data_IF_637170821980
#
_entry.id   IF_637170821980
#
_cell.length_a   1.000
_cell.length_b   1.000
_cell.length_c   1.000
_cell.angle_alpha   90.00
_cell.angle_beta   90.00
_cell.angle_gamma   90.00
#
_symmetry.space_group_name_H-M   'P 1'
#
loop_
_entity.id
_entity.type
_entity.pdbx_description
1 polymer ?
#
# COMPACT_ATOMS: atom_id res chain seq x y z
N UNK A 1 -0.94 -27.09 -31.96
CA UNK A 1 -0.77 -26.94 -30.28
C UNK A 1 0.48 -27.29 -29.20
N UNK A 2 1.31 -26.91 -29.70
CA UNK A 2 2.50 -26.46 -28.58
C UNK A 2 3.55 -25.62 -29.08
N UNK A 3 3.75 -24.49 -28.38
CA UNK A 3 4.41 -23.64 -28.33
C UNK A 3 4.30 -22.06 -27.13
N UNK A 4 3.48 -22.27 -26.30
CA UNK A 4 3.29 -22.06 -25.02
C UNK A 4 3.81 -22.22 -23.71
N UNK A 5 5.10 -22.87 -23.68
CA UNK A 5 5.44 -23.71 -21.86
C UNK A 5 7.44 -23.46 -22.32
N UNK A 6 7.39 -22.72 -22.98
CA UNK A 6 9.33 -22.73 -22.53
C UNK A 6 9.91 -21.44 -22.38
N UNK A 7 9.27 -20.22 -22.16
CA UNK A 7 9.76 -18.54 -21.67
C UNK A 7 9.37 -18.33 -20.63
N UNK A 8 9.29 -19.13 -19.20
CA UNK A 8 9.76 -18.32 -17.78
C UNK A 8 10.47 -18.62 -17.21
N UNK A 9 11.83 -19.41 -17.41
CA UNK A 9 13.09 -20.05 -16.63
C UNK A 9 14.14 -19.02 -16.84
N UNK A 10 14.59 -19.30 -18.17
CA UNK A 10 15.65 -18.51 -19.32
C UNK A 10 15.61 -16.95 -19.30
N UNK A 11 14.65 -16.44 -19.43
CA UNK A 11 13.97 -15.09 -19.84
C UNK A 11 14.48 -14.40 -18.34
N UNK A 12 13.92 -15.12 -17.52
CA UNK A 12 14.04 -14.07 -15.76
C UNK A 12 15.66 -14.67 -16.08
N UNK A 13 16.10 -15.32 -16.04
CA UNK A 13 17.80 -15.53 -15.70
C UNK A 13 18.41 -14.52 -16.47
N UNK A 14 18.13 -13.92 -17.85
CA UNK A 14 18.66 -13.10 -18.43
C UNK A 14 18.80 -11.59 -17.94
N UNK A 15 17.70 -11.36 -17.40
CA UNK A 15 16.94 -10.24 -16.70
C UNK A 15 17.78 -9.90 -15.64
N UNK A 16 18.10 -11.12 -14.82
CA UNK A 16 19.13 -10.80 -13.58
C UNK A 16 20.35 -10.65 -14.32
N UNK A 17 21.03 -11.28 -15.01
CA UNK A 17 22.13 -11.25 -15.33
C UNK A 17 22.35 -9.63 -15.99
N UNK A 18 21.87 -8.86 -16.81
CA UNK A 18 21.58 -8.16 -17.40
C UNK A 18 21.62 -6.95 -16.34
N UNK A 19 20.98 -6.83 -15.30
CA UNK A 19 20.28 -6.20 -14.15
C UNK A 19 21.82 -6.69 -12.85
N UNK A 20 22.78 -7.27 -12.88
CA UNK A 20 23.53 -7.32 -12.23
C UNK A 20 24.67 -6.89 -13.09
N UNK A 21 24.70 -6.80 -14.37
CA UNK A 21 25.86 -5.88 -15.04
C UNK A 21 25.52 -4.94 -15.14
N UNK A 22 24.34 -4.14 -14.98
CA UNK A 22 24.18 -2.78 -14.70
C UNK A 22 24.79 -2.25 -13.33
N UNK A 23 24.12 -3.19 -12.40
CA UNK A 23 24.57 -2.86 -10.88
C UNK A 23 26.27 -2.58 -10.53
N UNK A 24 26.93 -3.55 -11.48
CA UNK A 24 28.34 -2.95 -11.16
C UNK A 24 28.46 -2.16 -11.74
N UNK A 25 28.44 -1.68 -12.80
CA UNK A 25 28.51 -0.06 -13.67
C UNK A 25 27.86 1.18 -12.99
N UNK A 26 26.85 0.94 -12.01
CA UNK A 26 26.31 2.03 -11.50
C UNK A 26 27.10 2.54 -10.30
N UNK A 27 28.06 1.87 -9.51
CA UNK A 27 28.68 3.04 -8.39
C UNK A 27 28.29 2.64 -7.09
N UNK A 28 28.38 3.78 -6.41
CA UNK A 28 28.19 3.48 -4.95
C UNK A 28 26.84 3.77 -4.51
N UNK A 29 26.26 4.65 -5.40
CA UNK A 29 25.24 5.29 -5.21
C UNK A 29 23.77 4.26 -5.71
N UNK A 30 24.03 3.39 -6.56
CA UNK A 30 23.18 1.26 -6.91
C UNK A 30 22.75 0.95 -5.26
N UNK A 31 23.55 1.07 -4.26
CA UNK A 31 23.64 0.67 -2.99
C UNK A 31 22.21 0.97 -2.34
N UNK A 32 22.13 2.40 -2.04
CA UNK A 32 20.68 3.07 -1.62
C UNK A 32 19.41 2.70 -2.83
N UNK A 33 20.18 2.97 -3.77
CA UNK A 33 18.88 2.16 -4.63
C UNK A 33 18.05 1.30 -4.78
N UNK A 34 19.08 -0.05 -4.61
CA UNK A 34 18.40 -1.23 -4.31
C UNK A 34 17.58 -1.22 -2.97
N UNK A 35 18.34 -0.74 -1.90
CA UNK A 35 17.49 -0.91 -0.73
C UNK A 35 16.35 -0.27 -0.86
N UNK A 36 16.12 0.94 -1.62
CA UNK A 36 14.52 1.44 -1.56
C UNK A 36 14.31 0.66 -2.77
N UNK A 37 14.39 -0.20 -3.30
CA UNK A 37 13.73 -1.20 -4.24
C UNK A 37 13.11 -2.73 -3.67
N UNK A 38 14.13 -2.71 -2.43
CA UNK A 38 13.79 -4.10 -1.72
C UNK A 38 12.66 -3.43 -0.63
N UNK A 39 12.82 -2.77 -0.32
CA UNK A 39 11.72 -1.83 0.89
C UNK A 39 11.01 -1.71 0.00
N UNK A 40 10.22 -1.10 -1.04
CA UNK A 40 9.03 -0.73 -2.05
C UNK A 40 8.72 -1.93 -2.46
N UNK A 41 9.39 -2.83 -2.87
CA UNK A 41 8.64 -4.39 -3.21
C UNK A 41 8.58 -5.01 -1.43
N UNK A 42 9.29 -5.16 -0.73
CA UNK A 42 8.43 -5.72 0.07
C UNK A 42 7.07 -5.01 0.56
N UNK A 43 6.92 -3.69 0.78
CA UNK A 43 5.75 -2.97 1.11
C UNK A 43 4.37 -3.42 0.07
N UNK A 44 4.98 -3.32 -1.06
CA UNK A 44 4.28 -4.14 -2.31
C UNK A 44 3.08 -5.04 -2.25
N UNK A 45 3.96 -6.20 -1.67
CA UNK A 45 3.27 -7.51 -1.61
C UNK A 45 2.84 -7.63 -0.18
N UNK A 46 3.42 -7.47 0.78
CA UNK A 46 2.31 -7.11 2.40
C UNK A 46 0.88 -6.33 2.10
N UNK A 47 1.26 -5.25 1.22
CA UNK A 47 -0.08 -4.75 0.69
C UNK A 47 -0.97 -5.20 -0.11
N UNK A 48 -1.18 -5.53 -1.02
CA UNK A 48 -1.16 -6.61 -1.97
C UNK A 48 -2.29 -7.79 -1.53
N UNK A 49 -1.01 -8.53 -0.08
CA UNK A 49 -1.96 -9.36 0.13
C UNK A 49 -2.97 -8.89 1.42
N UNK A 50 -2.70 -7.63 2.19
CA UNK A 50 -3.69 -6.80 2.69
C UNK A 50 -4.88 -6.78 1.92
N UNK A 51 -4.82 -6.19 1.11
CA UNK A 51 -5.93 -5.66 0.39
C UNK A 51 -6.94 -6.86 -0.10
N UNK A 52 -6.03 -8.00 -0.67
CA UNK A 52 -6.89 -9.12 -0.98
C UNK A 52 -7.62 -9.88 0.48
N UNK A 53 -7.22 -10.12 1.63
CA UNK A 53 -7.31 -10.35 2.41
C UNK A 53 -8.74 -9.95 2.78
N UNK A 54 -8.46 -8.38 2.92
CA UNK A 54 -9.86 -7.46 3.34
C UNK A 54 -10.82 -7.86 1.99
N UNK A 55 -10.59 -7.99 0.77
CA UNK A 55 -11.82 -7.84 -0.28
C UNK A 55 -12.48 -9.22 0.38
N UNK A 56 -11.85 -10.49 0.26
CA UNK A 56 -12.00 -11.66 0.87
C UNK A 56 -13.34 -11.69 1.45
N UNK A 57 -12.08 -11.09 3.21
CA UNK A 57 -13.30 -11.12 4.14
C UNK A 57 -14.79 -9.75 3.91
N UNK A 58 -15.14 -8.90 3.63
CA UNK A 58 -15.98 -8.27 3.05
C UNK A 58 -17.02 -8.63 2.16
N UNK A 59 -16.58 -10.07 1.22
CA UNK A 59 -17.76 -10.57 0.25
C UNK A 59 -17.91 -11.84 1.18
N UNK A 60 -17.26 -12.02 1.94
CA UNK A 60 -18.12 -13.47 3.05
C UNK A 60 -18.79 -13.34 4.37
N UNK A 61 -18.78 -12.29 4.53
CA UNK A 61 -19.26 -11.53 5.85
C UNK A 61 -20.46 -10.33 5.76
N UNK A 62 -20.60 -10.18 3.85
CA UNK A 62 -21.97 -8.95 3.62
C UNK A 62 -23.36 -9.62 4.42
N UNK A 63 -23.92 -11.01 4.47
CA UNK A 63 -24.94 -11.24 5.40
C UNK A 63 -24.92 -11.01 6.69
N UNK A 64 -23.91 -10.87 7.52
CA UNK A 64 -23.49 -10.53 8.48
C UNK A 64 -23.61 -9.05 9.05
N UNK A 65 -23.01 -8.48 8.26
CA UNK A 65 -23.27 -7.07 8.12
C UNK A 65 -24.55 -6.71 8.06
N UNK A 66 -25.64 -7.21 7.14
CA UNK A 66 -27.24 -6.74 6.98
C UNK A 66 -27.61 -7.53 8.18
N UNK A 67 -27.61 -8.75 9.27
CA UNK A 67 -27.93 -9.37 9.89
C UNK A 67 -27.64 -8.41 11.10
N UNK A 68 -26.18 -7.52 11.79
CA UNK A 68 -26.40 -6.53 12.65
C UNK A 68 -26.76 -5.25 12.22
N UNK A 69 -26.86 -4.51 11.01
CA UNK A 69 -27.99 -3.95 11.01
C UNK A 69 -29.51 -3.63 11.32
N UNK A 70 -30.03 -5.44 10.95
CA UNK A 70 -31.17 -5.47 10.99
C UNK A 70 -31.34 -5.47 12.84
N UNK A 71 -30.37 -5.94 13.94
CA UNK A 71 -31.27 -6.22 14.86
C UNK A 71 -30.35 -5.18 15.40
N UNK A 72 -29.64 -3.85 15.01
CA UNK A 72 -29.74 -2.50 15.73
C UNK A 72 -30.97 -2.04 15.07
N UNK A 73 -31.79 -1.95 13.84
CA UNK A 73 -32.69 -1.82 14.01
C UNK A 73 -34.05 -2.05 14.50
N UNK A 74 -34.02 -3.01 14.95
CA UNK A 74 -35.28 -3.72 15.87
C UNK A 74 -34.87 -3.54 17.14
N UNK A 75 -33.58 -2.33 17.60
CA UNK A 75 -33.37 -2.43 19.13
C UNK A 75 -32.73 -3.72 20.17
N UNK A 76 -32.44 -4.63 19.28
CA UNK A 76 -31.54 -5.94 19.87
C UNK A 76 -30.20 -5.71 19.48
N UNK A 77 -29.70 -4.39 20.60
CA UNK A 77 -28.46 -3.99 20.58
C UNK A 77 -27.30 -4.66 20.66
N UNK A 78 -27.30 -5.77 21.61
CA UNK A 78 -26.53 -6.70 22.49
C UNK A 78 -26.47 -7.93 21.42
N UNK A 79 -27.63 -8.27 21.22
CA UNK A 79 -27.19 -9.22 20.07
C UNK A 79 -26.31 -9.17 18.87
N UNK A 80 -26.87 -8.07 18.28
CA UNK A 80 -26.67 -6.99 17.44
C UNK A 80 -24.69 -6.90 17.93
N UNK A 81 -24.44 -6.81 18.89
CA UNK A 81 -23.06 -6.86 19.13
C UNK A 81 -22.50 -8.37 19.57
N UNK A 82 -23.35 -9.53 19.49
CA UNK A 82 -22.50 -11.03 19.44
C UNK A 82 -22.28 -11.24 18.39
N UNK A 83 -23.18 -10.46 17.72
CA UNK A 83 -23.02 -11.19 15.67
C UNK A 83 -22.02 -10.45 15.31
N UNK A 84 -21.80 -8.88 15.75
CA UNK A 84 -20.48 -8.31 15.31
C UNK A 84 -19.24 -8.77 15.54
N UNK A 85 -19.43 -9.23 17.29
CA UNK A 85 -18.04 -9.66 17.46
C UNK A 85 -17.41 -10.94 16.62
N UNK A 86 -18.42 -11.85 16.49
CA UNK A 86 -18.48 -13.11 16.04
C UNK A 86 -18.21 -13.35 14.56
N UNK A 87 -17.90 -12.09 13.65
CA UNK A 87 -17.71 -12.15 12.30
C UNK A 87 -16.45 -11.35 11.99
N UNK A 88 -15.68 -11.77 11.08
CA UNK A 88 -14.07 -11.09 10.89
C UNK A 88 -14.37 -10.58 10.00
N UNK A 89 -14.77 -9.40 9.88
CA UNK A 89 -15.23 -8.27 9.10
C UNK A 89 -14.69 -6.85 9.98
N UNK A 90 -13.95 -6.32 8.96
CA UNK A 90 -14.00 -4.81 9.36
C UNK A 90 -15.13 -3.98 9.61
N UNK A 91 -15.95 -3.91 9.01
CA UNK A 91 -17.28 -3.25 8.95
C UNK A 91 -17.79 -3.66 10.47
N UNK A 92 -17.79 -5.03 10.99
CA UNK A 92 -18.52 -5.80 12.18
C UNK A 92 -17.77 -5.20 13.03
N UNK A 93 -16.79 -5.11 13.04
CA UNK A 93 -15.70 -4.75 14.02
C UNK A 93 -15.82 -3.51 14.35
N UNK A 94 -16.12 -2.40 13.59
CA UNK A 94 -16.36 -0.97 13.65
C UNK A 94 -17.78 -1.10 14.67
N UNK A 95 -18.61 -1.65 13.87
CA UNK A 95 -20.34 -1.82 14.60
C UNK A 95 -20.14 -2.24 15.88
N UNK A 96 -19.57 -3.69 16.10
CA UNK A 96 -19.18 -3.82 17.41
C UNK A 96 -18.55 -2.87 18.96
N UNK A 97 -17.82 -2.44 18.29
CA UNK A 97 -16.96 -1.02 18.82
C UNK A 97 -17.65 -0.54 19.55
N UNK A 98 -18.57 0.36 17.97
CA UNK A 98 -19.62 0.79 18.38
C UNK A 98 -20.41 0.95 19.72
N UNK A 99 -21.75 -0.24 19.29
CA UNK A 99 -22.09 -1.08 20.36
C UNK A 99 -21.50 -1.28 21.82
N UNK A 100 -20.61 -1.42 22.05
CA UNK A 100 -19.59 -1.63 23.47
C UNK A 100 -19.74 -0.26 23.77
N UNK A 101 -19.85 1.25 23.50
CA UNK A 101 -19.81 2.32 24.25
C UNK A 101 -20.78 2.85 23.62
N UNK A 102 -22.43 2.07 23.35
CA UNK A 102 -23.19 2.93 22.96
C UNK A 102 -23.73 3.80 23.85
N UNK A 103 -23.72 3.87 25.17
CA UNK A 103 -24.18 4.48 26.09
C UNK A 103 -23.32 6.02 26.42
N UNK A 104 -22.28 5.83 26.54
CA UNK A 104 -21.31 7.38 26.53
C UNK A 104 -20.69 7.61 25.38
N UNK A 105 -20.61 7.16 24.18
CA UNK A 105 -20.61 8.07 22.89
C UNK A 105 -20.28 7.05 21.98
N UNK A 106 -21.69 6.82 20.83
CA UNK A 106 -21.09 5.99 20.54
C UNK A 106 -21.19 6.23 19.02
N UNK A 107 -21.37 7.79 18.67
CA UNK A 107 -20.78 8.61 17.42
C UNK A 107 -19.35 8.33 17.22
N UNK A 108 -18.60 9.21 18.58
CA UNK A 108 -17.44 9.12 18.79
C UNK A 108 -16.53 8.12 18.26
N UNK A 109 -17.11 6.86 18.78
CA UNK A 109 -16.64 5.34 19.04
C UNK A 109 -16.62 5.09 17.86
N UNK A 110 -17.82 5.08 16.74
CA UNK A 110 -18.33 4.68 15.50
C UNK A 110 -16.97 5.33 14.32
N UNK A 111 -17.24 6.78 14.72
CA UNK A 111 -16.07 7.11 14.18
C UNK A 111 -14.57 7.34 14.24
N UNK A 112 -14.18 7.07 15.47
CA UNK A 112 -12.80 6.42 16.13
C UNK A 112 -12.10 5.10 15.32
N UNK A 113 -13.07 4.01 15.66
CA UNK A 113 -13.43 2.69 15.12
C UNK A 113 -12.97 3.00 13.85
N UNK A 114 -14.09 3.47 12.49
CA UNK A 114 -13.65 3.78 11.39
C UNK A 114 -12.39 4.25 11.02
N UNK A 115 -11.60 5.28 11.76
CA UNK A 115 -10.88 6.11 10.95
C UNK A 115 -9.32 4.77 11.23
N UNK A 116 -9.50 4.00 12.55
CA UNK A 116 -8.63 3.29 13.01
C UNK A 116 -8.76 2.36 11.83
N UNK A 117 -9.61 1.86 11.73
CA UNK A 117 -9.46 0.31 9.93
C UNK A 117 -8.81 1.99 8.53
N UNK A 118 -9.39 2.57 8.88
CA UNK A 118 -8.49 3.53 7.60
C UNK A 118 -7.12 3.56 7.96
N UNK A 119 -6.58 3.40 8.75
CA UNK A 119 -5.84 3.95 8.86
C UNK A 119 -4.37 2.82 8.81
N UNK A 120 -5.27 1.60 9.30
CA UNK A 120 -4.89 0.31 8.56
C UNK A 120 -4.35 -0.21 7.29
N UNK A 121 -5.62 0.63 6.65
CA UNK A 121 -5.51 0.50 4.76
C UNK A 121 -4.60 1.37 4.57
N UNK A 122 -4.10 2.97 4.83
CA UNK A 122 -2.85 3.48 4.52
C UNK A 122 -1.65 3.38 4.85
N UNK A 123 -1.31 2.56 5.98
CA UNK A 123 -0.13 1.89 6.20
C UNK A 123 0.89 1.58 5.07
N UNK A 124 1.99 1.87 4.85
CA UNK A 124 2.85 1.43 3.84
C UNK A 124 3.04 2.16 2.40
N UNK A 125 1.45 2.96 2.14
CA UNK A 125 1.53 3.84 1.26
C UNK A 125 2.75 5.34 1.15
N UNK A 126 2.82 5.60 2.31
CA UNK A 126 3.40 6.88 2.75
C UNK A 126 5.01 6.25 1.91
N UNK A 127 5.50 4.75 2.62
CA UNK A 127 6.62 4.28 1.86
C UNK A 127 6.93 4.51 0.44
N UNK A 128 6.42 4.11 0.08
CA UNK A 128 5.66 4.22 -1.47
C UNK A 128 6.11 5.32 -1.89
N UNK A 129 5.27 5.94 -1.60
CA UNK A 129 5.36 7.70 -1.75
C UNK A 129 6.55 8.30 -1.84
N UNK A 130 7.33 7.80 -0.42
CA UNK A 130 8.64 8.39 -0.07
C UNK A 130 9.72 7.86 -1.64
N UNK A 131 9.48 6.40 -1.77
CA UNK A 131 10.37 5.59 -2.73
C UNK A 131 10.26 6.49 -4.57
N UNK A 132 8.92 6.60 -5.01
CA UNK A 132 8.68 7.23 -5.72
C UNK A 132 9.67 8.33 -6.11
N UNK A 133 9.50 9.62 -4.71
CA UNK A 133 10.02 10.47 -5.18
C UNK A 133 11.80 10.43 -4.69
N UNK A 134 12.11 9.57 -3.66
CA UNK A 134 13.62 9.33 -3.71
C UNK A 134 14.38 8.84 -3.95
N UNK A 135 14.05 7.77 -5.36
CA UNK A 135 14.68 6.88 -6.05
C UNK A 135 15.14 7.72 -7.32
N UNK A 136 14.19 8.39 -7.83
CA UNK A 136 14.90 8.93 -8.90
C UNK A 136 16.16 10.35 -8.50
N UNK A 137 15.54 11.29 -6.84
CA UNK A 137 16.58 11.93 -6.85
C UNK A 137 17.68 11.30 -6.44
N UNK A 138 17.71 10.13 -5.70
CA UNK A 138 19.10 9.88 -5.89
C UNK A 138 19.83 9.25 -7.10
N UNK A 139 19.19 8.50 -8.55
CA UNK A 139 19.44 8.94 -9.80
C UNK A 139 20.39 10.34 -10.13
N UNK A 140 19.62 10.98 -9.84
CA UNK A 140 19.97 12.09 -9.92
C UNK A 140 21.43 13.00 -9.09
N UNK A 141 21.49 12.51 -8.01
CA UNK A 141 22.59 12.45 -7.32
C UNK A 141 23.60 11.54 -7.13
N UNK A 142 23.37 10.54 -8.47
CA UNK A 142 24.54 9.59 -9.03
C UNK A 142 24.70 10.46 -10.18
N UNK A 143 23.98 11.06 -10.81
CA UNK A 143 24.80 12.06 -11.84
C UNK A 143 25.65 13.11 -11.59
N UNK A 144 25.25 13.61 -10.61
CA UNK A 144 25.80 14.91 -10.22
C UNK A 144 27.44 14.20 -9.84
N UNK A 145 27.59 13.11 -8.66
CA UNK A 145 28.29 12.31 -8.21
C UNK A 145 29.92 11.77 -9.60
N UNK A 146 28.89 11.19 -10.34
CA UNK A 146 29.66 10.59 -11.68
C UNK A 146 30.51 11.89 -12.96
N UNK A 147 29.74 12.88 -12.88
CA UNK A 147 30.15 14.34 -13.44
C UNK A 147 31.30 14.67 -12.45
N UNK A 148 31.59 14.87 -11.23
CA UNK A 148 32.45 15.55 -10.30
C UNK A 148 33.71 14.74 -10.32
N UNK A 149 33.83 13.31 -10.01
CA UNK A 149 34.25 12.48 -10.47
C UNK A 149 35.24 12.41 -11.68
N UNK A 150 34.02 12.43 -12.92
CA UNK A 150 34.53 12.70 -14.56
C UNK A 150 35.76 13.73 -14.23
N UNK A 151 35.01 15.16 -13.60
CA UNK A 151 35.82 16.31 -13.77
C UNK A 151 37.35 15.84 -13.54
N UNK A 152 37.16 15.36 -11.78
CA UNK A 152 38.41 15.19 -10.97
C UNK A 152 40.02 14.37 -11.86
N UNK A 153 38.72 13.41 -12.65
CA UNK A 153 40.00 12.45 -13.48
C UNK A 153 40.79 12.88 -14.30
N UNK A 154 39.71 14.09 -15.20
CA UNK A 154 40.01 14.85 -16.16
C UNK A 154 41.26 15.87 -15.81
N UNK A 155 41.22 16.63 -14.94
CA UNK A 155 42.08 17.56 -14.25
C UNK A 155 43.51 16.90 -13.34
N UNK A 156 42.90 15.85 -13.10
CA UNK A 156 44.94 14.68 -12.61
C UNK A 156 45.02 14.22 -13.80
N UNK A 157 44.69 13.63 -14.89
CA UNK A 157 45.29 12.97 -15.62
C UNK A 157 45.82 13.61 -16.91
N UNK A 158 45.24 15.18 -17.12
CA UNK A 158 44.94 15.52 -18.01
C UNK A 158 44.23 15.05 -19.67
N UNK A 159 44.47 15.50 -20.86
CA UNK A 159 43.19 15.31 -21.73
C UNK A 159 44.03 13.73 -22.48
N UNK A 160 44.57 13.02 -21.77
CA UNK A 160 45.56 11.81 -22.42
C UNK A 160 44.40 10.71 -22.47
N UNK A 161 43.82 10.79 -20.77
CA UNK A 161 42.79 9.52 -20.71
C UNK A 161 41.09 9.75 -20.52
N UNK A 162 40.79 10.13 -21.96
CA UNK A 162 39.16 9.92 -22.53
C UNK A 162 38.50 8.97 -22.18
N UNK A 163 39.10 8.27 -22.03
CA UNK A 163 38.24 6.97 -21.46
C UNK A 163 37.72 6.99 -20.29
N UNK A 164 38.69 6.98 -19.37
CA UNK A 164 37.75 7.64 -17.65
C UNK A 164 36.93 8.42 -18.06
N UNK A 165 36.87 9.40 -18.64
CA UNK A 165 35.76 10.23 -18.62
C UNK A 165 34.53 9.70 -18.88
N UNK A 166 34.71 9.08 -20.27
CA UNK A 166 33.39 8.65 -20.72
C UNK A 166 33.07 7.21 -19.75
N UNK A 167 33.40 6.47 -18.92
CA UNK A 167 33.27 5.93 -18.23
C UNK A 167 32.54 6.52 -16.87
N UNK A 168 33.01 7.56 -16.47
CA UNK A 168 32.26 8.25 -15.28
C UNK A 168 30.76 8.40 -15.98
N UNK A 169 30.78 9.35 -16.92
CA UNK A 169 29.59 9.86 -17.76
C UNK A 169 28.54 8.49 -17.53
N UNK A 170 29.21 7.25 -17.68
CA UNK A 170 28.43 6.41 -18.30
C UNK A 170 27.77 5.52 -17.17
N UNK A 171 28.20 5.63 -15.96
CA UNK A 171 27.95 5.14 -14.60
C UNK A 171 26.95 5.92 -13.98
N UNK A 172 27.33 7.33 -14.34
CA UNK A 172 25.80 8.40 -14.10
C UNK A 172 24.58 8.27 -14.83
N UNK A 173 24.89 7.98 -15.90
CA UNK A 173 23.38 7.74 -16.99
C UNK A 173 22.78 6.57 -16.13
N UNK A 174 23.50 4.86 -15.92
CA UNK A 174 23.04 3.95 -15.64
C UNK A 174 22.27 4.29 -14.24
N UNK A 175 22.75 5.00 -12.98
CA UNK A 175 22.23 5.10 -11.70
C UNK A 175 20.88 6.01 -12.07
N UNK A 176 20.83 7.05 -12.77
CA UNK A 176 19.79 7.66 -13.25
C UNK A 176 18.57 6.72 -13.75
N UNK A 177 18.97 6.11 -14.65
CA UNK A 177 18.05 5.11 -15.55
C UNK A 177 17.76 3.78 -14.52
N UNK A 178 18.27 3.63 -13.00
CA UNK A 178 17.99 2.97 -12.30
C UNK A 178 17.08 3.41 -11.28
N UNK A 179 16.82 4.57 -11.13
CA UNK A 179 16.45 5.25 -10.24
C UNK A 179 14.95 5.31 -10.49
N UNK A 180 15.26 5.60 -11.75
CA UNK A 180 13.69 5.71 -12.95
C UNK A 180 12.83 4.75 -12.57
N UNK A 181 13.62 4.03 -13.08
CA UNK A 181 12.83 2.17 -13.16
C UNK A 181 11.96 2.19 -11.99
N UNK A 182 13.03 2.33 -10.75
CA UNK A 182 12.07 1.39 -9.82
C UNK A 182 11.21 2.60 -8.95
N UNK A 183 11.10 3.85 -9.13
CA UNK A 183 10.13 4.53 -9.15
C UNK A 183 8.94 4.29 -9.99
N UNK A 184 9.04 4.14 -11.26
CA UNK A 184 8.31 3.55 -12.50
C UNK A 184 7.63 2.46 -11.81
N UNK A 185 8.32 1.30 -11.47
CA UNK A 185 7.93 0.44 -10.88
C UNK A 185 6.75 0.48 -10.03
N UNK A 186 7.11 1.06 -9.00
CA UNK A 186 6.44 1.65 -7.90
C UNK A 186 5.46 2.37 -7.99
N UNK A 187 5.40 3.44 -9.01
CA UNK A 187 3.97 4.32 -9.12
C UNK A 187 2.73 3.19 -9.66
N UNK A 188 2.63 2.57 -10.31
CA UNK A 188 1.91 1.13 -11.01
C UNK A 188 0.69 0.83 -9.43
N UNK A 189 1.81 0.15 -8.78
CA UNK A 189 0.91 -0.43 -7.15
C UNK A 189 0.51 0.44 -6.45
N UNK A 190 1.27 1.82 -6.63
CA UNK A 190 0.97 3.03 -4.93
C UNK A 190 -0.51 3.64 -5.87
N UNK A 191 -0.30 3.81 -7.17
CA UNK A 191 -1.95 4.30 -8.07
C UNK A 191 -3.20 2.99 -8.10
N UNK A 192 -2.53 1.59 -8.10
CA UNK A 192 -3.58 0.64 -7.42
C UNK A 192 -4.37 1.19 -6.21
N UNK A 193 -3.19 0.77 -5.48
CA UNK A 193 -3.52 0.88 -3.61
C UNK A 193 -4.36 1.99 -3.14
N UNK A 194 -4.30 3.73 -3.90
CA UNK A 194 -4.55 4.92 -3.82
C UNK A 194 -6.03 4.64 -4.29
N UNK A 195 -6.28 3.98 -5.47
CA UNK A 195 -7.66 3.66 -5.50
C UNK A 195 -8.19 3.15 -5.12
N UNK A 196 -8.08 2.05 -4.55
CA UNK A 196 -8.71 1.08 -3.67
C UNK A 196 -8.52 1.32 -2.39
N UNK A 197 -8.07 2.35 -1.80
CA UNK A 197 -8.24 3.02 -0.33
C UNK A 197 -9.51 3.52 -0.13
N UNK A 198 -9.32 4.39 -1.66
CA UNK A 198 -10.48 5.16 -2.03
C UNK A 198 -12.05 5.10 -1.83
N UNK A 199 -11.91 3.81 -2.82
CA UNK A 199 -13.03 3.00 -2.57
C UNK A 199 -13.94 2.48 -1.19
N UNK A 200 -12.82 1.84 -0.55
CA UNK A 200 -13.28 1.32 0.67
C UNK A 200 -13.56 2.51 1.79
N UNK A 201 -12.67 3.74 1.83
CA UNK A 201 -13.21 4.95 2.64
C UNK A 201 -14.58 5.13 2.17
N UNK A 202 -15.07 5.28 0.76
CA UNK A 202 -16.36 5.30 0.23
C UNK A 202 -17.64 4.68 1.05
N UNK A 203 -17.26 3.00 0.89
CA UNK A 203 -17.66 1.92 1.57
C UNK A 203 -17.67 2.02 2.81
N UNK A 204 -16.58 2.07 3.83
CA UNK A 204 -16.81 2.48 5.31
C UNK A 204 -17.50 3.50 5.69
N UNK A 205 -17.69 4.68 5.31
CA UNK A 205 -18.14 5.56 5.17
C UNK A 205 -19.70 5.45 5.14
N UNK A 206 -20.53 4.78 4.51
CA UNK A 206 -21.88 4.36 3.61
C UNK A 206 -21.82 3.26 4.44
N UNK A 207 -21.10 2.02 4.92
CA UNK A 207 -21.42 1.75 5.87
C UNK A 207 -22.04 2.16 7.61
N UNK A 208 -21.18 3.26 8.12
CA UNK A 208 -21.18 3.66 9.13
C UNK A 208 -22.86 5.02 9.10
N UNK A 209 -23.00 5.33 8.11
CA UNK A 209 -24.48 6.39 8.08
C UNK A 209 -25.40 5.37 8.27
N UNK A 210 -25.25 4.41 7.42
CA UNK A 210 -26.29 2.80 7.59
C UNK A 210 -26.44 2.78 9.00
N UNK A 211 -25.56 2.73 9.24
CA UNK A 211 -25.51 1.65 10.96
C UNK A 211 -25.68 2.99 12.00
N UNK A 212 -25.65 4.01 11.75
CA UNK A 212 -26.10 5.24 12.32
C UNK A 212 -27.58 5.68 12.36
N UNK A 213 -28.39 5.41 11.35
CA UNK A 213 -29.81 5.42 11.12
C UNK A 213 -30.16 4.13 11.46
N UNK A 214 -29.54 2.97 11.60
CA UNK A 214 -30.00 2.20 12.05
C UNK A 214 -30.19 2.04 13.40
N UNK A 215 -29.43 2.49 14.07
CA UNK A 215 -28.99 2.70 16.22
C UNK A 215 -30.06 3.62 16.31
N UNK A 216 -30.44 5.34 15.45
CA UNK A 216 -31.40 6.00 15.83
C UNK A 216 -33.13 5.11 15.42
N UNK A 217 -33.41 4.51 14.71
CA UNK A 217 -34.30 3.88 14.69
C UNK A 217 -35.05 3.34 15.55
N UNK A 218 -33.74 2.30 16.15
CA UNK A 218 -33.51 1.32 17.18
C UNK A 218 -34.30 1.79 18.41
N UNK A 219 -33.39 3.21 18.91
CA UNK A 219 -33.73 3.74 19.78
C UNK A 219 -35.28 4.10 19.95
N UNK A 220 -35.62 5.04 19.21
CA UNK A 220 -36.91 5.30 18.55
C UNK A 220 -38.37 4.09 18.67
N UNK A 221 -38.01 2.67 18.72
CA UNK A 221 -38.75 1.48 19.14
C UNK A 221 -38.99 1.75 20.61
N UNK A 222 -40.31 1.97 21.13
CA UNK A 222 -40.33 1.26 22.55
C UNK A 222 -39.50 -0.33 22.60
N UNK A 223 -39.16 -0.37 23.77
CA UNK A 223 -39.08 -1.51 24.67
C UNK A 223 -39.37 -2.99 24.19
N UNK A 224 -39.18 -4.06 23.48
CA UNK A 224 -40.30 -5.17 23.42
C UNK A 224 -40.61 -5.31 25.03
N UNK A 225 -42.05 -6.05 25.05
CA UNK A 225 -42.40 -5.80 26.54
C UNK A 225 -41.39 -7.69 27.02
N UNK A 226 -40.84 -7.72 28.44
CA UNK A 226 -40.56 -9.04 29.07
C UNK A 226 -40.87 -10.18 28.13
N UNK A 227 -40.83 -11.45 27.90
CA UNK A 227 -41.63 -12.47 27.25
C UNK A 227 -41.84 -13.10 28.77
#
# INVERSE_FOLDING_TARGET
MVFLAQSSPEAAQGLFDAAFALFDRGGPVMWPILVCSLVALAVTFERLFAFWKYNTANFYFRNRQREVLGLTRDGRFDEARTVARAADSPICRIFGKALENRAAGFQETLEAASQLELDHLRRGLSVLDTTITVAPMLGILGTVTGIINTFNMLNAAGMENPTGATAGIAEALITTAAGLVVAICCLFPFNFMVAQLKRRTTELEQAAHHFELAYNTGLAKPAAPPL
#
